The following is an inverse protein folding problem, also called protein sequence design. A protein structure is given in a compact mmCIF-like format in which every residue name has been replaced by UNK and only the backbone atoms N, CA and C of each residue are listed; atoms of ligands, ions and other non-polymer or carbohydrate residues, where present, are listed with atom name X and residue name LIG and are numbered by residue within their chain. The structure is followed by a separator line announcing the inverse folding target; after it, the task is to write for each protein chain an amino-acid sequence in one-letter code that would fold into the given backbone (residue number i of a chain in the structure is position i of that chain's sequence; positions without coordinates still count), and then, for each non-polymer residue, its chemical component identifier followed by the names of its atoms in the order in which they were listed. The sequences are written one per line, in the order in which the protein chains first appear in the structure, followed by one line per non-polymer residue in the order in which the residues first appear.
data_IF_395728331598
#
_entry.id   IF_395728331598
#
_cell.length_a   1.000
_cell.length_b   1.000
_cell.length_c   1.000
_cell.angle_alpha   90.00
_cell.angle_beta   90.00
_cell.angle_gamma   90.00
#
_symmetry.space_group_name_H-M   'P 1'
#
loop_
_entity.id
_entity.type
_entity.pdbx_description
1 polymer ?
#
# COMPACT_ATOMS: atom_id res chain seq x y z
N UNK A 1 33.57 -37.95 -20.59
CA UNK A 1 32.23 -37.42 -19.58
C UNK A 1 31.84 -36.47 -20.71
N UNK A 2 30.62 -36.03 -21.54
CA UNK A 2 30.35 -34.88 -21.98
C UNK A 2 29.59 -34.12 -21.00
N UNK A 3 30.22 -33.26 -20.77
CA UNK A 3 28.79 -31.86 -19.62
C UNK A 3 28.45 -31.24 -20.53
N UNK A 4 26.90 -31.90 -20.05
CA UNK A 4 25.56 -31.21 -20.94
C UNK A 4 25.84 -29.44 -19.99
N UNK A 5 26.84 -28.93 -20.47
CA UNK A 5 26.49 -27.80 -20.63
C UNK A 5 25.06 -26.79 -21.38
N UNK A 6 24.00 -26.95 -20.02
CA UNK A 6 22.61 -26.41 -20.04
C UNK A 6 23.14 -24.87 -20.71
N UNK A 7 23.20 -24.77 -22.24
CA UNK A 7 22.84 -23.49 -22.83
C UNK A 7 21.62 -22.41 -22.23
N UNK A 8 21.63 -22.14 -21.15
CA UNK A 8 20.75 -21.00 -20.40
C UNK A 8 20.38 -19.65 -21.51
N UNK A 9 21.59 -19.61 -22.09
CA UNK A 9 21.64 -18.83 -23.04
C UNK A 9 20.08 -18.10 -23.85
N UNK A 10 19.07 -19.34 -23.90
CA UNK A 10 17.61 -19.36 -24.65
C UNK A 10 16.52 -19.16 -24.01
N UNK A 11 16.80 -18.76 -22.39
CA UNK A 11 15.54 -18.22 -21.91
C UNK A 11 15.83 -16.84 -21.63
N UNK A 12 14.61 -16.07 -21.64
CA UNK A 12 14.50 -14.73 -21.08
C UNK A 12 13.00 -14.58 -20.02
N UNK A 13 13.57 -14.66 -18.80
CA UNK A 13 13.00 -14.31 -17.72
C UNK A 13 12.19 -12.69 -17.69
N UNK A 14 11.86 -12.45 -18.54
CA UNK A 14 10.78 -11.39 -18.91
C UNK A 14 9.69 -12.13 -17.77
N UNK A 15 8.90 -11.24 -17.28
CA UNK A 15 7.86 -11.43 -16.63
C UNK A 15 7.03 -11.02 -16.41
N UNK A 16 5.04 -10.92 -16.21
CA UNK A 16 4.01 -10.02 -15.32
C UNK A 16 3.62 -11.23 -13.82
N UNK A 17 3.58 -10.29 -13.53
CA UNK A 17 2.73 -10.35 -12.36
C UNK A 17 1.51 -10.04 -12.44
N UNK A 18 0.86 -11.22 -12.63
CA UNK A 18 -0.89 -10.65 -12.82
C UNK A 18 -1.84 -10.42 -11.19
N UNK A 19 -1.58 -10.81 -9.68
CA UNK A 19 -1.73 -10.77 -8.72
C UNK A 19 -0.65 -11.29 -7.63
N UNK A 20 -0.30 -10.78 -6.64
CA UNK A 20 0.28 -11.04 -5.56
C UNK A 20 -0.49 -10.61 -4.17
N UNK A 21 -1.11 -12.06 -3.67
CA UNK A 21 -1.65 -11.55 -2.27
C UNK A 21 -1.44 -12.84 -0.90
N UNK A 22 -1.58 -12.44 0.16
CA UNK A 22 -1.18 -12.91 1.54
C UNK A 22 -2.62 -13.44 2.17
N UNK A 23 -3.34 -13.51 1.90
CA UNK A 23 -4.63 -13.47 2.38
C UNK A 23 -6.21 -12.76 1.94
N UNK A 24 -7.03 -12.76 2.50
CA UNK A 24 -8.77 -12.01 1.62
C UNK A 24 -8.13 -11.14 1.80
N UNK A 25 -9.24 -10.41 0.75
CA UNK A 25 -8.79 -8.82 0.01
C UNK A 25 -9.83 -8.24 1.14
N UNK A 26 -9.59 -6.77 1.14
CA UNK A 26 -10.00 -6.10 1.54
C UNK A 26 -10.22 -4.46 1.05
N UNK A 27 -11.20 -3.44 1.11
CA UNK A 27 -11.62 -2.47 0.16
C UNK A 27 -10.13 -1.71 -0.09
N UNK A 28 -9.31 -1.04 0.93
CA UNK A 28 -8.39 -0.54 1.43
C UNK A 28 -7.12 -1.00 0.76
N UNK A 29 -7.00 -2.53 0.83
CA UNK A 29 -5.90 -2.96 0.40
C UNK A 29 -4.80 -2.73 -0.86
N UNK A 30 -3.82 -2.32 -0.99
CA UNK A 30 -3.11 -2.42 -2.05
C UNK A 30 -1.94 -3.31 -2.08
N UNK A 31 -2.20 -3.95 -3.52
CA UNK A 31 -0.77 -5.55 -3.24
C UNK A 31 -0.23 -4.90 -4.32
N UNK A 32 1.84 -4.20 -3.76
CA UNK A 32 2.52 -3.40 -4.83
C UNK A 32 2.71 -4.28 -6.01
N UNK A 33 2.75 -5.47 -5.98
CA UNK A 33 3.21 -6.25 -7.03
C UNK A 33 2.38 -6.45 -8.36
N UNK A 34 0.50 -6.38 -8.41
CA UNK A 34 0.09 -6.40 -9.01
C UNK A 34 -0.64 -6.01 -10.13
N UNK A 35 -0.25 -6.43 -11.00
CA UNK A 35 -0.43 -6.14 -12.57
C UNK A 35 1.10 -5.55 -12.86
N UNK A 36 2.14 -5.78 -12.16
CA UNK A 36 3.54 -5.56 -12.76
C UNK A 36 4.24 -6.17 -13.82
N UNK A 37 4.63 -5.50 -14.65
CA UNK A 37 5.39 -6.25 -16.01
C UNK A 37 7.09 -5.89 -16.17
N UNK A 38 7.85 -6.92 -15.77
CA UNK A 38 9.32 -6.46 -15.58
C UNK A 38 9.88 -7.15 -17.18
N UNK A 39 10.93 -6.38 -17.47
CA UNK A 39 11.27 -6.82 -19.22
C UNK A 39 12.96 -6.93 -18.63
N UNK A 40 13.50 -7.97 -19.41
CA UNK A 40 15.02 -7.55 -19.76
C UNK A 40 15.41 -8.29 -20.75
N UNK A 41 16.16 -7.43 -21.63
CA UNK A 41 17.26 -8.04 -23.03
C UNK A 41 18.23 -8.95 -22.85
N UNK A 42 18.60 -9.72 -21.63
CA UNK A 42 19.25 -10.46 -21.59
C UNK A 42 18.89 -11.61 -20.66
N UNK A 43 19.47 -12.72 -21.70
CA UNK A 43 19.22 -14.30 -21.22
C UNK A 43 20.02 -14.54 -19.54
N UNK A 44 21.11 -14.68 -19.55
CA UNK A 44 21.15 -14.45 -17.58
C UNK A 44 21.16 -13.36 -16.74
N UNK A 45 19.93 -13.26 -16.49
CA UNK A 45 19.35 -12.31 -15.63
C UNK A 45 18.68 -13.12 -14.41
N UNK A 46 18.83 -12.53 -13.16
CA UNK A 46 18.38 -12.61 -11.79
C UNK A 46 17.50 -11.50 -11.25
N UNK A 47 16.03 -11.79 -11.32
CA UNK A 47 15.59 -10.77 -10.46
C UNK A 47 15.01 -11.51 -8.85
N UNK A 48 14.94 -10.87 -8.06
CA UNK A 48 14.89 -10.81 -6.88
C UNK A 48 13.85 -9.75 -5.99
N UNK A 49 12.95 -10.85 -5.64
CA UNK A 49 11.83 -9.58 -4.94
C UNK A 49 12.01 -10.22 -3.13
N UNK A 50 12.00 -8.94 -2.45
CA UNK A 50 12.30 -9.30 -1.18
C UNK A 50 10.93 -8.94 -0.32
N UNK A 51 9.87 -9.78 0.15
CA UNK A 51 8.51 -9.09 0.41
C UNK A 51 9.22 -9.20 1.70
N UNK A 52 8.42 -8.01 2.98
CA UNK A 52 8.52 -7.85 4.34
C UNK A 52 6.54 -7.96 4.27
N UNK A 53 5.96 -9.33 5.39
CA UNK A 53 4.88 -9.48 5.04
C UNK A 53 4.26 -9.15 6.78
N UNK A 54 3.64 -8.11 6.98
CA UNK A 54 2.95 -7.71 7.66
C UNK A 54 0.94 -8.27 8.01
N UNK A 55 1.02 -8.74 8.79
CA UNK A 55 -0.23 -9.59 9.46
C UNK A 55 -1.28 -7.96 9.94
N UNK A 56 -2.27 -8.05 9.39
CA UNK A 56 -3.27 -7.20 9.63
C UNK A 56 -4.80 -7.85 10.10
N UNK A 57 -4.80 -6.46 10.55
CA UNK A 57 -6.70 -6.77 11.08
C UNK A 57 -7.16 -5.51 10.27
N UNK A 58 -8.53 -5.71 9.67
CA UNK A 58 -9.16 -4.52 9.07
C UNK A 58 -11.04 -4.84 10.29
N UNK A 59 -10.84 -3.57 10.65
CA UNK A 59 -12.72 -3.42 11.40
C UNK A 59 -13.02 -2.38 10.88
N UNK A 60 -13.99 -2.18 10.22
CA UNK A 60 -15.41 -1.55 9.73
C UNK A 60 -16.11 -0.89 11.11
N UNK A 61 -15.95 -1.72 11.84
CA UNK A 61 -16.71 -0.98 13.08
C UNK A 61 -15.70 -0.77 14.55
N UNK A 62 -14.95 0.38 14.57
CA UNK A 62 -14.01 0.60 15.61
C UNK A 62 -15.03 0.33 17.09
N UNK A 63 -16.18 0.75 17.08
CA UNK A 63 -16.81 1.01 18.56
C UNK A 63 -17.55 0.43 18.89
N UNK A 64 -17.22 -0.76 18.08
CA UNK A 64 -17.41 -2.61 19.18
C UNK A 64 -16.89 -3.73 18.36
N UNK A 65 -15.31 -3.61 18.80
CA UNK A 65 -14.55 -4.55 18.21
C UNK A 65 -15.38 -6.16 18.26
N UNK A 66 -16.00 -6.44 19.28
CA UNK A 66 -16.52 -7.37 19.68
C UNK A 66 -18.35 -7.68 19.63
N UNK A 67 -18.71 -6.55 18.49
CA UNK A 67 -20.66 -7.10 18.33
C UNK A 67 -20.22 -7.61 17.45
N UNK A 68 -21.81 -7.86 17.50
CA UNK A 68 -22.49 -8.63 16.48
C UNK A 68 -22.78 -8.22 14.95
N UNK A 69 -21.76 -7.35 14.74
CA UNK A 69 -21.83 -6.20 13.67
C UNK A 69 -20.33 -5.83 12.74
N UNK A 70 -19.83 -6.06 13.45
CA UNK A 70 -18.14 -5.64 13.48
C UNK A 70 -17.56 -6.79 12.59
N UNK A 71 -17.74 -6.53 10.96
CA UNK A 71 -16.74 -7.22 10.28
C UNK A 71 -15.31 -6.84 10.05
N UNK A 72 -14.90 -8.31 10.77
CA UNK A 72 -13.39 -8.15 10.86
C UNK A 72 -12.68 -9.06 9.57
N UNK A 73 -12.01 -8.42 9.40
CA UNK A 73 -10.94 -9.18 8.15
C UNK A 73 -9.76 -9.63 8.71
N UNK A 74 -9.18 -11.02 8.62
CA UNK A 74 -7.59 -11.07 9.10
C UNK A 74 -6.87 -11.28 7.46
N UNK A 75 -5.71 -10.48 7.43
CA UNK A 75 -4.95 -10.54 6.28
C UNK A 75 -3.70 -10.03 6.40
N UNK A 76 -3.04 -9.86 5.64
CA UNK A 76 -1.64 -9.66 5.75
C UNK A 76 -1.29 -8.67 4.10
N UNK A 77 -0.82 -7.26 4.78
CA UNK A 77 -0.35 -6.52 3.52
C UNK A 77 1.09 -7.06 3.85
N UNK A 78 1.88 -6.81 2.26
CA UNK A 78 3.43 -6.60 2.02
C UNK A 78 3.94 -5.55 1.04
N UNK A 79 5.37 -5.37 1.88
CA UNK A 79 5.65 -4.40 1.42
C UNK A 79 6.92 -4.86 0.32
N UNK A 80 7.13 -4.44 -1.15
CA UNK A 80 8.51 -4.94 -1.79
C UNK A 80 9.68 -3.75 -1.71
N UNK A 81 10.76 -5.17 -1.96
CA UNK A 81 12.19 -4.24 -2.51
C UNK A 81 12.43 -5.11 -3.47
N UNK A 82 12.38 -4.58 -4.96
CA UNK A 82 13.17 -5.56 -5.87
C UNK A 82 14.94 -5.19 -6.48
N UNK A 83 15.37 -6.29 -6.43
CA UNK A 83 16.53 -6.12 -6.72
C UNK A 83 16.72 -6.98 -8.41
N UNK A 84 17.71 -6.52 -9.31
CA UNK A 84 18.02 -7.47 -10.46
C UNK A 84 19.14 -7.09 -11.12
N UNK A 85 19.82 -8.09 -11.48
CA UNK A 85 21.47 -8.04 -12.20
C UNK A 85 21.50 -9.07 -12.89
N UNK A 86 22.81 -8.87 -13.54
CA UNK A 86 23.06 -9.83 -14.76
C UNK A 86 24.35 -10.54 -13.64
N UNK A 87 24.16 -12.07 -14.25
CA UNK A 87 24.20 -13.22 -13.46
C UNK A 87 25.78 -14.08 -14.48
N UNK A 88 26.76 -14.48 -13.74
CA UNK A 88 27.86 -14.86 -14.50
C UNK A 88 27.06 -16.31 -15.10
N UNK A 89 28.00 -16.66 -16.08
CA UNK A 89 27.89 -17.95 -16.40
C UNK A 89 27.74 -19.65 -15.29
N UNK A 90 28.13 -19.49 -14.31
CA UNK A 90 28.22 -19.87 -13.23
C UNK A 90 27.23 -19.70 -12.10
N UNK A 91 26.59 -18.59 -12.07
CA UNK A 91 25.39 -18.36 -11.43
C UNK A 91 24.02 -18.88 -12.26
N UNK A 92 22.90 -19.09 -11.13
CA UNK A 92 21.76 -19.43 -11.63
C UNK A 92 20.86 -18.09 -12.14
N UNK A 93 20.44 -17.85 -13.38
CA UNK A 93 19.17 -16.63 -13.60
C UNK A 93 18.25 -17.14 -13.37
N UNK A 94 17.18 -16.25 -13.13
CA UNK A 94 15.55 -16.89 -12.90
C UNK A 94 15.25 -15.91 -11.69
N UNK A 95 14.15 -16.03 -11.31
CA UNK A 95 12.78 -15.04 -10.12
C UNK A 95 12.90 -15.73 -9.32
N UNK A 96 13.19 -14.96 -8.38
CA UNK A 96 13.62 -15.12 -6.87
C UNK A 96 12.64 -14.21 -6.00
N UNK A 97 11.75 -15.04 -5.23
CA UNK A 97 10.67 -14.30 -4.49
C UNK A 97 11.05 -14.89 -3.28
N UNK A 98 11.41 -13.77 -2.13
CA UNK A 98 12.01 -14.19 -0.59
C UNK A 98 11.00 -13.71 0.04
N UNK A 99 10.09 -13.79 1.29
CA UNK A 99 9.56 -13.20 2.07
C UNK A 99 9.68 -13.56 3.67
N UNK A 100 9.53 -12.60 4.33
CA UNK A 100 10.12 -12.65 5.62
C UNK A 100 8.59 -12.00 7.12
N UNK A 101 8.32 -12.31 7.45
CA UNK A 101 7.06 -12.43 8.27
C UNK A 101 7.61 -11.35 9.88
N UNK A 102 6.84 -10.08 9.67
CA UNK A 102 7.40 -8.94 10.52
C UNK A 102 6.40 -9.23 11.95
N UNK A 103 7.07 -9.55 12.98
CA UNK A 103 6.74 -9.58 14.05
C UNK A 103 5.84 -8.65 14.93
N UNK A 104 5.01 -7.95 13.78
CA UNK A 104 3.80 -7.13 14.15
C UNK A 104 2.88 -7.06 13.71
N UNK A 105 1.71 -6.18 14.59
CA UNK A 105 0.41 -6.66 13.92
C UNK A 105 0.02 -4.71 13.60
N UNK A 106 -0.30 -4.96 12.42
CA UNK A 106 -0.82 -3.48 12.03
C UNK A 106 -2.61 -3.88 12.30
N UNK A 107 -3.26 -2.91 13.12
CA UNK A 107 -4.90 -3.04 12.98
C UNK A 107 -5.36 -1.47 12.49
N UNK A 108 -6.32 -1.68 11.41
CA UNK A 108 -7.06 -0.67 10.82
C UNK A 108 -8.18 -0.52 11.02
N UNK A 109 -8.55 0.23 11.24
CA UNK A 109 -9.88 0.28 11.45
C UNK A 109 -10.47 2.05 11.18
N UNK A 110 -11.66 1.85 10.71
CA UNK A 110 -12.41 2.76 9.64
C UNK A 110 -13.34 3.22 10.50
N UNK A 111 -12.51 4.76 10.88
CA UNK A 111 -13.47 5.57 11.89
C UNK A 111 -14.49 6.83 11.10
N UNK A 112 -15.48 6.41 11.51
CA UNK A 112 -16.75 7.12 10.60
C UNK A 112 -16.71 8.58 11.68
N UNK A 113 -16.40 9.60 10.80
CA UNK A 113 -16.45 11.33 11.65
C UNK A 113 -18.04 11.34 11.52
N UNK A 114 -18.53 10.78 12.05
CA UNK A 114 -20.47 11.22 12.68
C UNK A 114 -20.58 12.20 12.01
N UNK A 115 -22.09 12.47 11.15
CA UNK A 115 -22.67 13.41 10.73
C UNK A 115 -22.76 14.93 12.04
N UNK A 116 -22.56 14.87 12.98
CA UNK A 116 -22.53 15.54 14.19
C UNK A 116 -20.91 16.47 13.99
N UNK A 117 -19.89 15.59 13.67
CA UNK A 117 -18.57 15.98 13.72
C UNK A 117 -18.61 17.16 12.17
N UNK A 118 -19.19 16.62 11.42
CA UNK A 118 -19.52 17.80 10.03
C UNK A 118 -20.15 18.84 10.15
N UNK A 119 -21.39 18.81 11.40
CA UNK A 119 -21.82 19.84 11.36
C UNK A 119 -21.29 21.02 12.29
N UNK A 120 -20.35 20.37 13.32
CA UNK A 120 -19.64 21.09 14.09
C UNK A 120 -18.52 22.27 13.34
N UNK A 121 -17.98 21.47 12.38
CA UNK A 121 -16.99 22.00 11.42
C UNK A 121 -17.49 22.66 10.64
N UNK A 122 -18.66 22.67 10.03
CA UNK A 122 -19.38 23.87 9.30
C UNK A 122 -19.76 24.86 9.74
N UNK A 123 -19.98 24.46 11.20
CA UNK A 123 -20.78 25.96 12.26
C UNK A 123 -19.51 26.77 12.70
N UNK A 124 -18.09 25.79 12.22
CA UNK A 124 -17.15 26.57 12.88
C UNK A 124 -16.47 27.63 11.55
N UNK A 125 -16.74 27.11 10.90
CA UNK A 125 -16.09 27.76 9.05
C UNK A 125 -16.88 28.90 9.04
N UNK A 126 -18.74 28.85 9.14
CA UNK A 126 -19.43 30.06 9.08
C UNK A 126 -19.12 30.68 10.25
N UNK A 127 -19.09 30.86 11.17
CA UNK A 127 -18.82 31.45 12.38
C UNK A 127 -17.37 32.30 12.37
N UNK A 128 -16.33 31.77 12.03
CA UNK A 128 -15.09 32.66 11.27
C UNK A 128 -15.48 33.19 10.16
N UNK A 129 -15.71 33.21 9.38
CA UNK A 129 -16.31 33.85 8.30
C UNK A 129 -17.11 35.18 8.42
N UNK A 130 -17.67 34.97 9.68
CA UNK A 130 -18.72 36.08 9.99
C UNK A 130 -18.02 37.22 11.12
N UNK A 131 -17.12 36.31 12.13
CA UNK A 131 -16.20 37.50 12.65
C UNK A 131 -15.35 37.75 11.94
N UNK A 132 -14.48 37.17 11.22
CA UNK A 132 -13.85 38.16 10.14
C UNK A 132 -14.40 39.38 8.92
N UNK A 133 -15.75 39.38 8.45
CA UNK A 133 -16.51 39.85 8.21
C UNK A 133 -16.56 41.16 8.90
N UNK A 134 -17.38 40.94 9.95
CA UNK A 134 -17.37 41.80 11.34
C UNK A 134 -16.14 43.00 11.70
N UNK A 135 -15.04 42.19 11.63
CA UNK A 135 -13.85 43.25 11.83
C UNK A 135 -13.26 43.84 10.71
N UNK A 136 -13.62 43.64 9.04
CA UNK A 136 -13.14 44.01 7.95
C UNK A 136 -14.54 45.22 8.05
N UNK A 137 -15.73 45.03 8.46
CA UNK A 137 -16.46 46.05 8.32
C UNK A 137 -15.90 47.07 9.65
N UNK A 138 -15.54 46.83 10.72
CA UNK A 138 -15.25 47.72 11.79
C UNK A 138 -14.13 48.68 11.28
N UNK A 139 -13.48 47.84 10.50
CA UNK A 139 -11.58 48.62 10.23
C UNK A 139 -12.04 49.58 9.02
N UNK A 140 -13.02 49.23 8.18
CA UNK A 140 -13.13 50.21 7.35
C UNK A 140 -14.40 51.11 7.24
N UNK A 141 -14.93 51.24 7.95
CA UNK A 141 -15.66 52.07 9.14
C UNK A 141 -14.33 53.55 9.51
N UNK A 142 -13.55 52.86 10.41
CA UNK A 142 -12.47 53.57 11.04
C UNK A 142 -11.57 54.24 10.20
N UNK A 143 -11.52 53.90 8.83
CA UNK A 143 -10.51 54.40 7.47
C UNK A 143 -11.49 55.63 7.15
N UNK A 144 -12.30 55.40 7.21
CA UNK A 144 -13.39 56.99 7.07
C UNK A 144 -13.71 58.13 7.75
N UNK A 145 -13.19 57.81 8.45
CA UNK A 145 -13.17 59.06 9.77
C UNK A 145 -11.78 60.01 9.81
#
# INVERSE_FOLDING_TARGET
MSKLIWRNSAFNFSHQINELSFGPFYPSLTNPLDNTFTTTDRNFYKFQYYLSVVPTIYTTSPSNPTGAFANTVKTNQYAVTEQSHVVNEQGVPGIFVKFDIEPILLTIAEEWGGFLGLVVRLVNVVSGILVAGGWCYQISEWAKE
#
